data_IF_665083838190
#
_entry.id   IF_665083838190
#
_cell.length_a   1.000
_cell.length_b   1.000
_cell.length_c   1.000
_cell.angle_alpha   90.00
_cell.angle_beta   90.00
_cell.angle_gamma   90.00
#
_symmetry.space_group_name_H-M   'P 1'
#
loop_
_entity.id
_entity.type
_entity.pdbx_description
1 polymer ?
#
# COMPACT_ATOMS: atom_id res chain seq x y z
N UNK A 1 -1.68 -26.12 12.80
CA UNK A 1 -2.60 -25.47 13.45
C UNK A 1 -1.98 -23.71 13.14
N UNK A 2 -2.56 -23.41 11.54
CA UNK A 2 -2.54 -22.06 11.23
C UNK A 2 -2.37 -20.61 12.25
N UNK A 3 -3.30 -21.19 13.49
CA UNK A 3 -3.68 -19.83 14.49
C UNK A 3 -4.53 -18.71 13.49
N UNK A 4 -4.35 -17.40 13.77
CA UNK A 4 -4.64 -16.31 13.43
C UNK A 4 -3.94 -15.83 12.47
N UNK A 5 -2.84 -16.49 11.38
CA UNK A 5 -2.30 -16.27 10.31
C UNK A 5 -2.83 -16.15 9.23
N UNK A 6 -2.10 -15.25 7.93
CA UNK A 6 -2.18 -15.40 7.12
C UNK A 6 -2.73 -16.80 5.88
N UNK A 7 -2.59 -17.95 6.81
CA UNK A 7 -3.02 -19.50 6.41
C UNK A 7 -3.68 -20.13 6.89
N UNK A 8 -4.63 -19.34 7.76
CA UNK A 8 -5.58 -19.48 8.53
C UNK A 8 -6.69 -19.66 7.68
N UNK A 9 -7.50 -20.81 7.50
CA UNK A 9 -9.30 -21.19 6.48
C UNK A 9 -10.20 -20.19 7.03
N UNK A 10 -10.29 -20.16 8.50
CA UNK A 10 -10.98 -19.01 9.35
C UNK A 10 -10.43 -17.61 9.17
N UNK A 11 -9.27 -17.05 9.03
CA UNK A 11 -8.79 -15.79 9.43
C UNK A 11 -8.14 -15.31 8.45
N UNK A 12 -7.87 -16.05 7.47
CA UNK A 12 -6.71 -15.91 6.52
C UNK A 12 -7.68 -14.41 5.80
N UNK A 13 -8.57 -14.65 5.73
CA UNK A 13 -9.34 -12.83 5.25
C UNK A 13 -8.97 -11.97 5.84
N UNK A 14 -8.61 -12.18 7.14
CA UNK A 14 -8.48 -10.44 7.79
C UNK A 14 -7.06 -10.12 7.15
N UNK A 15 -6.45 -11.07 6.62
CA UNK A 15 -4.78 -10.57 6.28
C UNK A 15 -3.95 -9.81 4.56
N UNK A 16 -5.35 -11.02 3.85
CA UNK A 16 -5.35 -10.80 2.77
C UNK A 16 -6.62 -10.64 2.08
N UNK A 17 -6.75 -9.73 0.55
CA UNK A 17 -8.07 -10.29 -0.45
C UNK A 17 -7.81 -11.26 -0.87
N UNK A 18 -8.38 -12.53 -1.47
CA UNK A 18 -8.57 -13.67 -1.88
C UNK A 18 -7.65 -13.53 -2.86
N UNK A 19 -7.86 -12.92 -4.36
CA UNK A 19 -6.91 -12.38 -5.25
C UNK A 19 -5.65 -12.37 -5.19
N UNK A 20 -5.05 -11.43 -3.99
CA UNK A 20 -4.00 -11.69 -3.25
C UNK A 20 -3.56 -12.82 -2.93
N UNK A 21 -4.08 -13.42 -2.19
CA UNK A 21 -3.45 -14.67 -1.61
C UNK A 21 -3.93 -15.96 -2.61
N UNK A 22 -4.27 -15.98 -3.63
CA UNK A 22 -4.39 -16.72 -4.80
C UNK A 22 -2.88 -16.78 -5.41
N UNK A 23 -2.07 -15.54 -4.99
CA UNK A 23 -0.74 -15.31 -5.75
C UNK A 23 0.36 -16.32 -4.95
N UNK A 24 -0.07 -16.15 -4.34
CA UNK A 24 0.78 -17.26 -3.17
C UNK A 24 0.69 -18.43 -2.16
N UNK A 25 -0.25 -19.19 -3.40
CA UNK A 25 -0.98 -20.31 -2.96
C UNK A 25 -0.30 -20.93 -3.15
N UNK A 26 0.15 -22.35 -2.67
CA UNK A 26 1.02 -23.42 -2.79
C UNK A 26 0.53 -24.47 -4.30
N UNK A 27 -0.28 -24.46 -4.31
CA UNK A 27 -0.62 -24.60 -5.62
C UNK A 27 -0.29 -24.00 -7.04
N UNK A 28 -0.69 -22.76 -6.93
CA UNK A 28 -0.25 -21.82 -7.35
C UNK A 28 0.84 -21.51 -7.66
N UNK A 29 1.93 -21.57 -7.04
CA UNK A 29 3.21 -21.72 -7.06
C UNK A 29 3.87 -22.80 -7.33
N UNK A 30 3.11 -23.81 -7.30
CA UNK A 30 3.88 -25.01 -7.70
C UNK A 30 4.07 -25.80 -8.96
N UNK A 31 2.38 -25.06 -9.50
CA UNK A 31 1.79 -24.89 -10.88
C UNK A 31 3.04 -23.87 -11.56
N UNK A 32 3.07 -22.90 -11.37
CA UNK A 32 4.26 -21.87 -12.29
C UNK A 32 5.51 -22.07 -12.60
N UNK A 33 6.15 -22.48 -11.29
CA UNK A 33 7.22 -23.13 -11.01
C UNK A 33 7.53 -24.35 -12.19
N UNK A 34 6.42 -25.35 -12.69
CA UNK A 34 6.67 -26.34 -13.25
C UNK A 34 6.67 -25.76 -14.73
N UNK A 35 5.60 -24.57 -14.95
CA UNK A 35 5.52 -24.18 -16.21
C UNK A 35 6.51 -23.39 -16.83
N UNK A 36 7.17 -22.95 -15.54
CA UNK A 36 9.07 -22.34 -15.97
C UNK A 36 9.78 -23.25 -16.42
N UNK A 37 9.63 -24.06 -16.14
CA UNK A 37 10.58 -25.81 -16.14
C UNK A 37 10.68 -26.06 -17.35
N UNK A 38 9.18 -26.37 -17.88
CA UNK A 38 8.52 -26.76 -19.36
C UNK A 38 9.00 -25.47 -20.24
N UNK A 39 9.14 -24.24 -20.26
CA UNK A 39 9.70 -23.42 -20.96
C UNK A 39 11.16 -23.66 -21.01
N UNK A 40 11.84 -23.40 -20.03
CA UNK A 40 13.18 -24.05 -19.81
C UNK A 40 14.04 -25.06 -20.61
N UNK A 41 12.99 -26.16 -20.46
CA UNK A 41 13.39 -27.12 -21.11
C UNK A 41 13.36 -27.68 -22.77
N UNK A 42 11.68 -26.60 -23.25
CA UNK A 42 11.66 -26.06 -24.49
C UNK A 42 12.55 -25.36 -25.50
N UNK A 43 13.11 -24.25 -24.50
CA UNK A 43 14.14 -23.15 -25.10
C UNK A 43 15.75 -23.65 -25.32
N UNK A 44 16.16 -24.71 -24.42
CA UNK A 44 17.42 -25.39 -24.15
C UNK A 44 17.38 -26.63 -25.47
N UNK A 45 16.10 -27.21 -25.34
CA UNK A 45 16.23 -28.41 -27.04
C UNK A 45 15.93 -27.33 -28.14
N UNK A 46 15.44 -25.91 -28.23
CA UNK A 46 15.72 -24.82 -29.55
C UNK A 46 16.73 -24.91 -29.73
N UNK A 47 17.81 -24.61 -28.67
CA UNK A 47 19.20 -24.30 -28.58
C UNK A 47 20.35 -25.34 -29.09
N UNK A 48 19.74 -26.88 -28.69
CA UNK A 48 20.59 -27.97 -28.90
C UNK A 48 21.16 -28.29 -27.59
N UNK A 49 20.99 -27.71 -26.39
CA UNK A 49 21.52 -28.34 -25.32
C UNK A 49 20.96 -29.39 -24.09
N UNK A 50 19.47 -29.65 -24.67
CA UNK A 50 19.24 -31.16 -24.39
C UNK A 50 18.36 -31.69 -25.69
N UNK A 51 18.38 -32.67 -25.93
CA UNK A 51 17.81 -33.58 -26.72
C UNK A 51 16.09 -32.84 -27.01
N UNK A 52 15.94 -33.01 -28.06
CA UNK A 52 13.87 -32.42 -28.47
C UNK A 52 13.39 -33.40 -27.82
N UNK A 53 14.00 -34.63 -27.82
CA UNK A 53 12.86 -35.51 -27.23
C UNK A 53 12.80 -35.65 -25.30
N UNK A 54 13.84 -35.03 -25.24
CA UNK A 54 13.63 -34.83 -23.61
C UNK A 54 12.51 -33.79 -23.24
N UNK A 55 12.72 -32.55 -23.93
CA UNK A 55 11.70 -31.78 -23.95
C UNK A 55 10.60 -31.80 -23.91
N UNK A 56 9.76 -33.14 -25.28
CA UNK A 56 8.75 -33.63 -25.32
C UNK A 56 8.00 -34.21 -24.24
N UNK A 57 8.99 -34.84 -24.27
CA UNK A 57 9.01 -35.59 -22.59
C UNK A 57 8.01 -34.99 -21.25
N UNK A 58 9.47 -33.99 -20.81
CA UNK A 58 8.64 -33.18 -19.87
C UNK A 58 7.51 -32.42 -19.96
N UNK A 59 7.50 -32.20 -21.22
CA UNK A 59 6.44 -31.16 -21.76
C UNK A 59 5.14 -31.73 -21.47
N UNK A 60 4.83 -33.33 -22.16
CA UNK A 60 3.58 -34.01 -21.95
C UNK A 60 3.24 -34.37 -20.78
N UNK A 61 4.11 -34.69 -19.84
CA UNK A 61 4.12 -34.93 -18.55
C UNK A 61 3.75 -33.92 -17.84
N UNK A 62 4.19 -32.87 -17.87
CA UNK A 62 3.81 -31.65 -17.31
C UNK A 62 2.14 -30.82 -17.69
N UNK A 63 1.76 -30.81 -19.09
CA UNK A 63 0.58 -31.01 -19.36
C UNK A 63 -0.81 -31.46 -18.82
N UNK A 64 -0.62 -33.01 -18.47
CA UNK A 64 -0.94 -33.90 -18.32
C UNK A 64 -1.34 -34.09 -16.31
N UNK A 65 -0.34 -33.18 -15.72
CA UNK A 65 -0.05 -32.97 -14.33
C UNK A 65 -1.01 -32.10 -13.85
N UNK A 66 -1.80 -32.68 -12.63
CA UNK A 66 -2.66 -32.07 -12.08
C UNK A 66 -2.02 -31.69 -10.96
N UNK A 67 -2.11 -30.07 -10.30
CA UNK A 67 -1.04 -30.07 -8.88
C UNK A 67 -2.27 -30.02 -8.11
N UNK A 68 -2.59 -31.20 -7.48
CA UNK A 68 -3.60 -31.25 -6.31
C UNK A 68 -2.86 -31.28 -4.90
N UNK A 69 -3.60 -31.60 -3.73
CA UNK A 69 -3.25 -32.04 -2.43
C UNK A 69 -2.22 -32.80 -2.33
N UNK A 70 -2.64 -34.45 -3.15
CA UNK A 70 -2.10 -35.24 -3.23
C UNK A 70 -0.27 -35.32 -4.02
N UNK A 71 -0.26 -34.25 -4.89
CA UNK A 71 0.89 -33.62 -5.55
C UNK A 71 1.77 -32.97 -4.76
N UNK A 72 1.10 -31.68 -4.14
CA UNK A 72 1.46 -31.00 -3.06
C UNK A 72 2.45 -32.04 -1.55
N UNK A 73 2.11 -33.20 -1.33
CA UNK A 73 2.17 -34.02 -0.32
C UNK A 73 3.51 -34.64 -0.77
N UNK A 74 3.12 -35.42 -1.97
CA UNK A 74 4.05 -35.56 -2.42
C UNK A 74 5.68 -34.67 -2.74
N UNK A 75 5.41 -33.33 -2.97
CA UNK A 75 6.30 -32.52 -2.95
C UNK A 75 6.87 -32.56 -1.14
N UNK A 76 6.21 -31.93 -0.84
CA UNK A 76 6.30 -32.03 0.95
C UNK A 76 7.15 -33.06 1.42
N UNK A 77 6.91 -34.37 1.19
CA UNK A 77 7.92 -35.69 1.71
C UNK A 77 8.93 -35.65 1.18
N UNK A 78 9.09 -34.69 -0.24
CA UNK A 78 10.44 -34.75 -0.76
C UNK A 78 10.92 -33.67 -0.24
N UNK A 79 10.84 -32.36 0.23
CA UNK A 79 10.87 -31.37 0.94
C UNK A 79 11.91 -31.80 2.50
N UNK A 80 11.00 -32.72 3.33
CA UNK A 80 11.23 -33.16 4.41
C UNK A 80 12.44 -33.33 4.90
N UNK A 81 12.25 -34.77 3.52
CA UNK A 81 13.67 -35.90 3.63
C UNK A 81 14.68 -35.20 2.97
N UNK A 82 14.38 -33.91 2.00
CA UNK A 82 16.10 -33.95 1.71
C UNK A 82 16.51 -32.43 2.05
N UNK A 83 15.21 -31.45 2.95
CA UNK A 83 15.83 -30.13 3.33
C UNK A 83 16.32 -29.16 1.81
N UNK A 84 15.59 -29.39 0.75
CA UNK A 84 15.87 -28.99 -0.54
C UNK A 84 14.43 -28.50 -1.18
N UNK A 85 14.39 -27.09 -1.04
CA UNK A 85 12.92 -26.64 -1.86
C UNK A 85 12.91 -27.53 -3.02
N UNK A 86 13.33 -27.75 -3.98
CA UNK A 86 13.08 -28.09 -5.47
C UNK A 86 12.73 -29.36 -5.51
N UNK A 87 13.62 -30.40 -4.64
CA UNK A 87 13.89 -31.99 -4.60
C UNK A 87 12.65 -33.08 -4.60
N UNK A 88 11.77 -32.17 -4.30
CA UNK A 88 10.37 -32.77 -4.06
C UNK A 88 9.44 -32.45 -5.07
N UNK A 89 9.35 -31.62 -5.24
CA UNK A 89 9.36 -31.23 -7.19
C UNK A 89 9.80 -31.97 -8.52
N UNK A 90 10.93 -31.83 -8.02
CA UNK A 90 12.14 -32.63 -9.18
C UNK A 90 11.82 -33.89 -9.41
N UNK A 91 11.48 -34.59 -8.14
CA UNK A 91 11.24 -36.12 -8.13
C UNK A 91 10.22 -37.01 -8.61
N UNK A 92 9.04 -35.86 -8.05
CA UNK A 92 7.48 -36.21 -8.93
C UNK A 92 7.22 -35.77 -10.38
N UNK A 93 7.75 -34.91 -10.93
CA UNK A 93 7.80 -34.54 -12.03
C UNK A 93 8.92 -35.88 -12.83
N UNK A 94 10.01 -36.23 -12.39
CA UNK A 94 10.86 -36.89 -13.27
C UNK A 94 9.93 -38.34 -12.65
N UNK A 95 9.00 -38.94 -12.17
CA UNK A 95 8.66 -40.02 -12.13
C UNK A 95 7.42 -40.50 -12.87
N UNK A 96 7.01 -39.08 -13.62
CA UNK A 96 5.83 -39.18 -14.75
C UNK A 96 6.86 -38.58 -16.18
N UNK A 97 7.58 -38.16 -16.04
CA UNK A 97 8.69 -37.60 -17.52
C UNK A 97 9.56 -39.11 -18.06
N UNK A 98 9.00 -39.39 -19.11
CA UNK A 98 9.28 -40.38 -19.55
C UNK A 98 11.15 -40.58 -19.46
N UNK A 99 12.10 -41.44 -20.02
CA UNK A 99 13.33 -41.93 -19.77
C UNK A 99 13.78 -40.67 -19.91
N UNK A 100 13.73 -39.86 -20.99
CA UNK A 100 14.90 -38.83 -21.29
C UNK A 100 14.29 -37.53 -20.83
N UNK A 101 13.29 -37.62 -20.59
CA UNK A 101 12.51 -36.04 -19.52
C UNK A 101 12.98 -36.03 -18.45
N UNK A 102 12.90 -37.37 -17.60
CA UNK A 102 13.64 -37.59 -16.37
C UNK A 102 14.66 -37.38 -16.47
N UNK A 103 16.08 -37.63 -17.11
CA UNK A 103 17.16 -37.00 -16.90
C UNK A 103 17.29 -35.49 -17.19
N UNK A 104 16.59 -35.06 -18.07
CA UNK A 104 16.95 -33.45 -18.37
C UNK A 104 16.11 -32.30 -17.30
N UNK A 105 15.18 -32.90 -17.03
CA UNK A 105 14.20 -31.91 -16.06
C UNK A 105 14.82 -31.19 -15.31
N UNK A 106 14.97 -29.66 -15.30
CA UNK A 106 15.45 -28.85 -14.33
C UNK A 106 17.45 -28.92 -15.11
N UNK A 107 17.71 -29.29 -15.84
CA UNK A 107 18.83 -29.23 -16.39
C UNK A 107 19.14 -27.79 -16.50
N UNK A 108 20.79 -27.13 -15.76
CA UNK A 108 21.04 -26.28 -16.00
C UNK A 108 21.09 -25.10 -15.20
N UNK A 109 19.57 -25.23 -14.61
CA UNK A 109 18.88 -24.10 -13.27
C UNK A 109 19.50 -24.56 -11.97
N UNK A 110 19.44 -23.46 -10.86
CA UNK A 110 18.95 -23.60 -9.61
C UNK A 110 18.12 -23.53 -8.99
N UNK A 111 18.00 -23.88 -7.82
CA UNK A 111 16.66 -23.18 -7.64
C UNK A 111 16.42 -22.02 -7.38
N UNK A 112 17.07 -21.02 -7.32
CA UNK A 112 17.14 -19.30 -7.33
C UNK A 112 16.78 -19.19 -8.65
N UNK A 113 16.84 -19.52 -9.72
CA UNK A 113 16.35 -18.87 -10.90
C UNK A 113 14.94 -18.92 -11.00
N UNK A 114 14.35 -19.85 -11.15
CA UNK A 114 12.75 -20.54 -10.74
C UNK A 114 12.15 -19.82 -9.98
N UNK A 115 12.58 -19.48 -8.24
CA UNK A 115 11.89 -19.22 -7.40
C UNK A 115 12.11 -17.36 -7.25
N UNK A 116 13.40 -17.12 -8.28
CA UNK A 116 13.01 -15.92 -8.16
C UNK A 116 12.30 -15.21 -9.64
N UNK A 117 12.57 -16.18 -10.74
CA UNK A 117 11.82 -15.33 -11.84
C UNK A 117 10.36 -15.70 -11.23
N UNK A 118 9.83 -17.00 -10.75
CA UNK A 118 8.29 -17.01 -10.35
C UNK A 118 7.67 -15.76 -9.54
N UNK A 119 8.88 -15.02 -8.52
CA UNK A 119 8.66 -14.07 -7.38
C UNK A 119 8.34 -13.22 -8.51
N UNK A 120 9.21 -13.10 -9.65
CA UNK A 120 8.80 -11.32 -10.32
C UNK A 120 7.84 -11.62 -11.00
N UNK A 121 7.11 -12.09 -11.53
CA UNK A 121 6.30 -12.77 -12.18
C UNK A 121 5.44 -12.53 -11.33
N UNK A 122 5.44 -13.16 -10.22
CA UNK A 122 3.84 -12.89 -8.94
C UNK A 122 4.17 -11.58 -8.45
N UNK A 123 4.76 -10.76 -8.12
CA UNK A 123 4.94 -9.28 -7.60
C UNK A 123 4.42 -8.46 -9.39
N UNK A 124 4.95 -8.78 -10.13
CA UNK A 124 4.14 -7.99 -11.28
C UNK A 124 2.81 -8.26 -11.34
N UNK A 125 1.93 -9.31 -11.07
CA UNK A 125 0.61 -9.64 -10.98
C UNK A 125 -0.05 -9.17 -9.76
N UNK A 126 1.14 -9.37 -7.99
CA UNK A 126 0.28 -8.24 -7.56
C UNK A 126 0.79 -6.36 -7.67
N UNK A 127 1.38 -6.34 -8.04
CA UNK A 127 1.47 -4.76 -8.53
C UNK A 127 0.34 -4.44 -9.44
N UNK A 128 -0.19 -5.20 -10.37
CA UNK A 128 -1.58 -4.83 -10.82
C UNK A 128 -2.36 -4.79 -9.64
N UNK A 129 -2.98 -5.97 -9.12
CA UNK A 129 -4.23 -5.63 -8.13
C UNK A 129 -3.66 -4.63 -7.24
N UNK A 130 -2.72 -4.03 -6.66
CA UNK A 130 -2.04 -2.75 -6.13
C UNK A 130 -2.81 -1.72 -6.19
N UNK A 131 -2.44 -1.71 -8.00
CA UNK A 131 -2.54 -0.17 -9.16
C UNK A 131 -4.19 -0.34 -8.99
N UNK A 132 -4.94 -1.29 -8.88
CA UNK A 132 -5.97 -1.35 -9.25
C UNK A 132 -7.24 -0.61 -7.86
N UNK A 133 -6.53 -1.21 -6.55
CA UNK A 133 -6.67 -0.55 -5.29
C UNK A 133 -6.30 1.38 -5.49
N UNK A 134 -5.42 1.16 -5.74
CA UNK A 134 -5.14 2.61 -5.80
C UNK A 134 -5.71 3.25 -5.77
N UNK A 135 -6.01 3.24 -7.95
CA UNK A 135 -6.80 3.95 -8.75
C UNK A 135 -7.93 4.03 -8.03
N UNK A 136 -8.77 2.86 -7.64
CA UNK A 136 -10.08 3.07 -6.43
C UNK A 136 -9.83 3.96 -5.00
N UNK A 137 -8.88 3.88 -4.57
CA UNK A 137 -8.90 5.08 -3.17
C UNK A 137 -8.81 6.75 -3.60
N UNK A 138 -8.58 6.97 -4.78
CA UNK A 138 -7.79 7.72 -5.99
C UNK A 138 -9.42 8.73 -6.31
N UNK A 139 -9.92 7.99 -6.71
CA UNK A 139 -10.94 8.33 -7.68
C UNK A 139 -12.21 8.80 -6.30
N UNK A 140 -11.99 7.69 -4.74
CA UNK A 140 -13.27 7.94 -3.62
C UNK A 140 -12.19 9.28 -3.50
N UNK A 141 -11.49 9.59 -3.04
CA UNK A 141 -10.52 10.65 -2.66
C UNK A 141 -10.98 11.94 -3.83
N UNK A 142 -10.95 11.62 -4.67
CA UNK A 142 -11.18 12.83 -6.00
C UNK A 142 -13.20 13.26 -5.37
N UNK A 143 -13.91 12.43 -5.17
CA UNK A 143 -14.86 11.98 -4.98
C UNK A 143 -15.05 13.11 -4.17
N UNK A 144 -14.61 12.78 -2.49
CA UNK A 144 -14.65 13.53 -1.92
C UNK A 144 -14.25 14.80 -1.43
N UNK A 145 -13.20 15.21 -2.16
CA UNK A 145 -12.65 16.81 -2.52
C UNK A 145 -14.06 17.49 -3.29
N UNK A 146 -14.56 16.86 -4.60
CA UNK A 146 -15.25 17.42 -5.54
C UNK A 146 -16.80 17.86 -4.22
N UNK A 147 -17.32 16.40 -3.33
CA UNK A 147 -18.14 16.76 -2.82
C UNK A 147 -18.51 17.29 -1.37
N UNK A 148 -17.10 17.78 -1.07
CA UNK A 148 -16.95 17.83 0.28
C UNK A 148 -15.88 19.57 0.10
N UNK A 149 -15.84 20.02 -0.99
CA UNK A 149 -15.32 21.36 -1.35
C UNK A 149 -15.52 22.32 -0.50
N UNK A 150 -16.67 22.30 -0.17
CA UNK A 150 -17.31 23.76 0.27
C UNK A 150 -17.66 23.49 1.92
N UNK A 151 -17.51 22.45 2.26
CA UNK A 151 -17.81 21.90 3.42
C UNK A 151 -16.55 22.30 4.71
N UNK A 152 -17.13 23.37 5.67
CA UNK A 152 -16.23 23.50 6.44
C UNK A 152 -16.05 22.82 7.76
N UNK A 153 -14.41 22.71 7.85
CA UNK A 153 -14.30 21.62 9.02
C UNK A 153 -13.02 22.50 9.74
N UNK A 154 -12.98 22.24 11.15
CA UNK A 154 -11.61 22.56 11.96
C UNK A 154 -10.33 22.02 11.03
N UNK A 155 -9.52 22.99 11.09
CA UNK A 155 -7.63 22.19 10.37
C UNK A 155 -7.05 22.47 12.08
N UNK A 156 -6.76 21.26 11.77
CA UNK A 156 -5.61 20.87 13.21
C UNK A 156 -4.77 20.70 13.34
N UNK A 157 -4.16 21.30 14.21
CA UNK A 157 -2.66 21.56 14.49
C UNK A 157 -2.01 20.89 15.44
N UNK A 158 -0.99 19.84 16.44
CA UNK A 158 -0.86 19.58 17.79
C UNK A 158 -1.75 19.49 18.43
N UNK A 159 -3.03 18.75 17.47
CA UNK A 159 -4.12 17.68 18.45
C UNK A 159 -5.16 19.06 18.72
N UNK A 160 -4.81 20.49 18.38
CA UNK A 160 -5.65 21.60 18.62
C UNK A 160 -6.41 21.87 17.37
N UNK A 161 -7.37 22.68 17.29
CA UNK A 161 -7.91 23.57 16.45
C UNK A 161 -7.49 24.94 16.28
N UNK A 162 -6.94 24.94 14.88
CA UNK A 162 -6.51 26.04 14.31
C UNK A 162 -7.10 26.77 13.53
N UNK A 163 -7.38 26.97 12.53
CA UNK A 163 -8.12 27.95 11.16
C UNK A 163 -9.26 27.15 10.80
N UNK A 164 -10.04 27.69 9.97
CA UNK A 164 -11.00 27.02 9.60
C UNK A 164 -10.64 26.93 8.22
N UNK A 165 -10.90 25.36 7.75
CA UNK A 165 -10.80 24.32 6.51
C UNK A 165 -12.10 24.01 5.78
N UNK A 166 -11.59 23.28 4.48
CA UNK A 166 -12.84 22.18 4.45
C UNK A 166 -12.43 21.13 4.06
N UNK A 167 -13.34 19.92 4.60
CA UNK A 167 -13.17 18.76 4.83
C UNK A 167 -12.53 18.09 3.30
N UNK A 168 -13.34 18.63 1.57
CA UNK A 168 -12.60 18.63 0.94
C UNK A 168 -11.19 19.07 0.57
N UNK A 169 -10.66 20.14 1.18
CA UNK A 169 -9.05 20.18 1.29
C UNK A 169 -8.38 19.24 2.12
N UNK A 170 -8.82 18.62 3.17
CA UNK A 170 -7.98 17.58 4.17
C UNK A 170 -8.40 16.39 3.04
N UNK A 171 -8.95 15.69 2.30
CA UNK A 171 -9.09 14.67 1.00
C UNK A 171 -8.47 14.95 -0.37
N UNK A 172 -8.04 16.27 -0.29
CA UNK A 172 -7.21 16.91 -1.40
C UNK A 172 -5.62 16.19 -1.45
N UNK A 173 -5.21 16.60 -0.09
CA UNK A 173 -3.91 15.69 1.08
C UNK A 173 -3.82 14.69 0.55
N UNK A 174 -4.91 13.39 0.91
CA UNK A 174 -5.03 12.16 0.72
C UNK A 174 -4.44 11.92 -1.04
N UNK A 175 -5.78 12.62 -1.69
CA UNK A 175 -5.33 11.95 -3.42
C UNK A 175 -4.19 12.77 -3.86
N UNK A 176 -3.34 13.73 -3.60
CA UNK A 176 -1.93 14.55 -3.79
C UNK A 176 -1.28 12.76 -3.33
N UNK A 177 -1.32 12.35 -2.31
CA UNK A 177 0.07 11.77 -1.66
C UNK A 177 -0.49 10.15 -2.58
N UNK A 178 -1.73 9.60 -2.61
CA UNK A 178 -2.29 8.09 -3.14
C UNK A 178 -1.85 8.69 -4.89
N UNK A 179 -1.92 9.77 -5.37
CA UNK A 179 -1.17 9.72 -6.89
C UNK A 179 0.20 9.77 -6.85
N UNK A 180 1.07 10.12 -5.73
CA UNK A 180 2.43 9.62 -5.74
C UNK A 180 3.01 8.11 -5.51
N UNK A 181 1.77 7.74 -4.85
CA UNK A 181 2.22 6.27 -4.39
C UNK A 181 1.91 5.26 -5.56
N UNK A 182 0.33 5.91 -6.38
CA UNK A 182 0.42 5.40 -8.17
C UNK A 182 1.54 5.44 -8.92
N UNK A 183 1.90 6.34 -9.00
CA UNK A 183 3.29 6.83 -9.89
C UNK A 183 4.39 5.95 -9.45
N UNK A 184 4.69 5.97 -8.37
CA UNK A 184 5.74 4.97 -8.02
C UNK A 184 5.90 3.04 -7.95
N UNK A 185 4.62 2.92 -7.63
CA UNK A 185 4.10 1.85 -8.33
C UNK A 185 4.13 1.11 -9.45
N UNK A 186 4.02 2.31 -10.15
CA UNK A 186 4.28 2.03 -11.76
C UNK A 186 5.66 2.07 -12.39
N UNK A 187 6.24 2.95 -12.02
CA UNK A 187 7.46 3.41 -11.86
C UNK A 187 8.60 1.69 -11.09
N UNK A 188 7.94 1.52 -10.14
CA UNK A 188 8.98 0.14 -10.39
C UNK A 188 8.73 -0.84 -11.12
N UNK A 189 7.89 -1.33 -11.97
CA UNK A 189 8.12 -1.66 -13.19
C UNK A 189 9.44 -2.21 -13.94
N UNK A 190 9.68 -0.93 -13.85
CA UNK A 190 11.04 -0.14 -14.93
C UNK A 190 12.43 -1.44 -14.48
N UNK A 191 12.35 -1.71 -12.91
CA UNK A 191 13.40 -2.26 -12.31
C UNK A 191 13.52 -3.55 -11.69
N UNK A 192 11.36 -3.95 -11.25
CA UNK A 192 11.18 -5.21 -11.38
C UNK A 192 10.81 -6.44 -12.24
N UNK A 193 10.55 -5.96 -13.28
CA UNK A 193 10.17 -7.03 -14.75
C UNK A 193 11.43 -7.47 -15.13
N UNK A 194 12.09 -8.32 -14.01
CA UNK A 194 13.60 -9.13 -14.34
C UNK A 194 13.42 -10.38 -14.20
N UNK A 195 14.34 -11.38 -14.94
CA UNK A 195 14.12 -12.59 -14.94
C UNK A 195 15.47 -13.12 -13.64
N UNK A 196 15.77 -13.88 -13.52
CA UNK A 196 16.55 -14.78 -12.91
C UNK A 196 16.87 -16.12 -13.59
N UNK A 197 18.02 -16.22 -14.17
CA UNK A 197 18.63 -17.66 -15.05
C UNK A 197 19.99 -17.47 -14.92
N UNK A 198 20.61 -17.60 -13.61
CA UNK A 198 22.06 -17.57 -14.21
C UNK A 198 22.91 -19.01 -13.43
N UNK A 199 22.08 -20.19 -12.98
CA UNK A 199 22.56 -21.13 -11.94
C UNK A 199 23.50 -21.07 -11.32
N UNK A 200 24.11 -22.04 -10.65
CA UNK A 200 24.93 -22.28 -9.05
C UNK A 200 25.44 -20.97 -8.46
N UNK A 201 26.28 -19.84 -9.22
CA UNK A 201 27.29 -19.12 -8.86
C UNK A 201 27.05 -18.06 -10.29
N UNK A 202 26.09 -17.83 -10.60
CA UNK A 202 25.90 -16.43 -11.30
C UNK A 202 26.49 -16.79 -13.02
N UNK A 203 27.33 -18.06 -13.43
CA UNK A 203 27.75 -17.92 -14.46
C UNK A 203 27.16 -18.34 -16.14
N UNK A 204 25.97 -19.03 -15.97
CA UNK A 204 25.29 -19.89 -16.76
C UNK A 204 26.26 -20.69 -17.39
N UNK A 205 27.15 -21.59 -16.87
CA UNK A 205 27.93 -22.74 -17.09
C UNK A 205 27.94 -23.76 -17.47
N UNK A 206 27.03 -24.63 -16.97
CA UNK A 206 25.77 -25.74 -17.04
C UNK A 206 25.36 -25.36 -18.63
N UNK A 207 24.91 -24.53 -18.83
CA UNK A 207 24.44 -24.24 -20.48
C UNK A 207 24.97 -24.34 -21.88
N UNK A 208 26.49 -24.19 -21.22
CA UNK A 208 27.86 -23.70 -22.24
C UNK A 208 27.59 -22.92 -23.19
N UNK A 209 28.39 -22.79 -24.65
CA UNK A 209 28.07 -22.02 -25.41
C UNK A 209 26.85 -21.76 -25.67
N UNK A 210 25.46 -21.60 -26.11
CA UNK A 210 24.76 -20.95 -25.95
C UNK A 210 24.01 -20.43 -24.94
N UNK A 211 24.74 -20.60 -23.65
CA UNK A 211 24.00 -20.61 -22.49
C UNK A 211 23.74 -18.73 -22.55
N UNK A 212 23.60 -17.34 -23.13
CA UNK A 212 23.16 -15.90 -23.29
C UNK A 212 22.36 -16.12 -24.32
N UNK A 213 21.78 -16.97 -25.38
CA UNK A 213 20.94 -16.90 -26.44
C UNK A 213 19.70 -18.10 -25.49
N UNK A 214 19.73 -19.01 -24.54
CA UNK A 214 18.82 -19.84 -23.78
C UNK A 214 18.22 -18.36 -22.66
N UNK A 215 19.00 -17.84 -22.17
CA UNK A 215 18.56 -17.04 -21.38
C UNK A 215 17.61 -16.07 -21.62
N UNK A 216 18.33 -15.62 -22.86
CA UNK A 216 17.59 -14.34 -23.14
C UNK A 216 16.09 -14.67 -24.12
N UNK A 217 16.29 -16.02 -24.81
CA UNK A 217 14.84 -16.58 -25.39
C UNK A 217 14.08 -16.96 -24.45
N UNK A 218 14.36 -17.48 -23.01
CA UNK A 218 13.57 -17.89 -21.68
C UNK A 218 12.76 -16.55 -21.62
N UNK A 219 13.32 -15.66 -21.02
CA UNK A 219 12.87 -14.45 -20.93
C UNK A 219 12.13 -13.32 -21.34
N UNK A 220 11.97 -13.75 -22.63
CA UNK A 220 11.26 -13.61 -24.11
C UNK A 220 10.11 -14.13 -23.82
N UNK A 221 9.96 -15.13 -23.85
CA UNK A 221 8.62 -16.54 -23.79
C UNK A 221 8.07 -16.31 -22.26
N UNK A 222 8.77 -15.96 -21.34
CA UNK A 222 8.08 -15.69 -19.85
C UNK A 222 7.71 -14.11 -19.34
N UNK A 223 8.05 -13.31 -20.87
CA UNK A 223 7.94 -12.03 -20.30
C UNK A 223 8.25 -10.89 -19.35
N UNK A 224 9.44 -11.61 -18.63
CA UNK A 224 10.66 -10.41 -18.12
C UNK A 224 11.71 -10.15 -18.79
N UNK A 225 12.42 -8.99 -19.14
CA UNK A 225 13.56 -8.77 -19.02
C UNK A 225 14.86 -9.49 -19.01
N UNK A 226 16.18 -9.63 -19.61
CA UNK A 226 17.19 -10.24 -18.96
C UNK A 226 17.92 -9.44 -18.54
N UNK A 227 18.21 -9.55 -17.28
CA UNK A 227 19.17 -9.00 -16.54
C UNK A 227 20.15 -8.43 -16.76
N UNK A 228 21.01 -7.80 -16.43
CA UNK A 228 22.20 -7.39 -17.17
C UNK A 228 23.42 -8.21 -16.47
N UNK A 229 23.28 -8.45 -15.13
CA UNK A 229 24.08 -9.28 -14.60
C UNK A 229 23.22 -10.49 -13.46
N UNK A 230 23.69 -11.58 -13.10
CA UNK A 230 22.90 -12.34 -11.85
C UNK A 230 22.78 -11.60 -10.47
N UNK A 231 21.47 -11.77 -10.06
CA UNK A 231 21.48 -10.70 -9.10
C UNK A 231 20.57 -11.76 -8.11
N UNK A 232 21.94 -13.06 -7.29
CA UNK A 232 21.52 -13.69 -6.64
C UNK A 232 21.91 -13.70 -5.45
N UNK A 233 22.94 -12.38 -5.29
CA UNK A 233 22.93 -11.58 -3.95
C UNK A 233 22.94 -10.44 -4.12
N UNK A 234 22.13 -9.49 -4.87
CA UNK A 234 21.80 -8.28 -5.19
C UNK A 234 20.79 -7.96 -5.05
N UNK A 235 19.92 -8.33 -3.63
CA UNK A 235 18.55 -8.10 -2.92
C UNK A 235 17.90 -6.86 -3.32
N UNK A 236 18.58 -5.84 -3.59
CA UNK A 236 17.96 -4.20 -3.84
C UNK A 236 16.68 -4.07 -4.35
N UNK A 237 16.18 -4.60 -5.26
CA UNK A 237 15.05 -4.77 -6.01
C UNK A 237 13.83 -5.10 -4.93
N UNK A 238 14.07 -6.28 -4.30
CA UNK A 238 13.13 -6.52 -3.24
C UNK A 238 12.76 -5.91 -1.81
N UNK A 239 14.00 -5.33 -1.72
CA UNK A 239 14.10 -4.16 -0.31
C UNK A 239 13.16 -2.73 -1.38
N UNK A 240 13.44 -2.40 -2.48
CA UNK A 240 12.87 -1.38 -2.74
C UNK A 240 11.32 -1.88 -2.80
N UNK A 241 10.38 -2.96 -3.17
CA UNK A 241 9.08 -3.25 -3.19
C UNK A 241 8.78 -3.27 -1.86
N UNK A 242 9.80 -4.03 -1.12
CA UNK A 242 9.17 -3.71 0.54
C UNK A 242 9.34 -2.41 0.93
N UNK A 243 10.09 -1.54 1.36
CA UNK A 243 9.97 -0.03 1.55
C UNK A 243 8.94 0.42 0.46
N UNK A 244 8.77 0.47 -0.80
CA UNK A 244 7.36 1.04 -1.41
C UNK A 244 6.33 0.79 -0.86
N UNK A 245 5.85 -0.38 -0.29
CA UNK A 245 4.84 -1.34 0.12
C UNK A 245 4.74 -0.24 1.55
N UNK A 246 6.02 -0.63 2.37
CA UNK A 246 5.85 0.03 3.54
C UNK A 246 5.57 2.27 3.56
N UNK A 247 5.89 2.45 2.46
CA UNK A 247 5.70 4.04 2.53
C UNK A 247 3.78 4.05 1.79
N UNK A 248 3.56 2.83 1.07
CA UNK A 248 1.43 2.79 0.69
C UNK A 248 1.00 2.77 2.26
N UNK A 249 1.42 1.65 2.89
CA UNK A 249 0.74 1.49 4.46
C UNK A 249 1.16 2.48 4.73
N UNK A 250 2.16 2.69 5.13
CA UNK A 250 2.18 4.22 6.23
C UNK A 250 1.40 5.14 5.79
N UNK A 251 1.09 5.53 4.88
CA UNK A 251 -0.28 6.58 4.26
C UNK A 251 -1.63 6.19 4.46
N UNK A 252 -2.00 4.56 4.47
CA UNK A 252 -3.02 3.80 4.49
C UNK A 252 -3.18 4.33 6.36
N UNK A 253 -2.05 3.26 6.67
CA UNK A 253 -2.82 3.86 8.23
C UNK A 253 -2.25 5.35 8.71
N UNK A 254 -1.81 6.45 8.44
CA UNK A 254 -1.99 7.67 8.62
C UNK A 254 -3.86 8.39 8.06
N UNK A 255 -4.18 7.89 7.09
CA UNK A 255 -5.68 8.23 7.01
C UNK A 255 -6.65 7.35 7.62
N UNK A 256 -6.39 6.11 7.53
CA UNK A 256 -7.58 5.22 8.55
C UNK A 256 -7.45 5.96 9.78
N UNK A 257 -6.27 6.11 10.82
CA UNK A 257 -5.77 7.14 12.01
C UNK A 257 -6.55 8.06 11.97
N UNK A 258 -6.35 9.31 10.86
CA UNK A 258 -7.13 10.37 10.58
C UNK A 258 -8.86 10.33 11.06
N UNK A 259 -9.47 9.27 10.17
CA UNK A 259 -10.52 8.99 10.47
C UNK A 259 -11.39 8.48 11.65
N UNK A 260 -10.39 7.32 11.87
CA UNK A 260 -10.25 6.72 13.78
C UNK A 260 -10.73 7.50 14.58
N UNK A 261 -10.07 8.94 14.58
CA UNK A 261 -9.80 10.29 15.35
C UNK A 261 -11.17 11.16 15.19
N UNK A 262 -11.58 11.30 13.74
CA UNK A 262 -12.64 12.05 13.73
C UNK A 262 -13.85 11.24 13.76
N UNK A 263 -13.46 10.20 14.44
CA UNK A 263 -14.89 9.48 14.35
C UNK A 263 -15.46 9.07 16.13
N UNK A 264 -14.49 9.68 17.15
CA UNK A 264 -13.95 9.83 18.30
C UNK A 264 -15.77 10.15 18.77
N UNK A 265 -16.41 9.74 19.61
CA UNK A 265 -17.61 10.48 20.63
C UNK A 265 -17.40 11.92 20.91
N UNK A 266 -16.13 12.47 20.93
CA UNK A 266 -15.88 13.62 21.40
C UNK A 266 -16.04 14.31 19.95
N UNK A 267 -15.47 13.91 18.98
CA UNK A 267 -15.52 14.56 17.76
C UNK A 267 -16.74 14.33 17.02
N UNK A 268 -16.82 13.15 16.98
CA UNK A 268 -17.69 12.76 15.83
C UNK A 268 -17.89 13.73 14.37
N UNK A 269 -17.24 13.86 13.42
CA UNK A 269 -16.97 14.67 12.05
C UNK A 269 -17.59 13.88 11.18
N UNK A 270 -16.94 12.73 11.67
CA UNK A 270 -17.27 11.72 10.37
C UNK A 270 -17.56 10.01 10.61
N UNK A 271 -17.64 9.11 9.74
CA UNK A 271 -17.68 7.91 10.39
C UNK A 271 -18.05 6.70 9.18
N UNK A 272 -17.27 5.71 9.90
CA UNK A 272 -17.35 4.64 8.57
C UNK A 272 -18.82 3.81 7.97
N UNK A 273 -18.41 3.38 6.92
CA UNK A 273 -19.37 3.18 6.01
C UNK A 273 -19.84 2.08 7.02
N UNK A 274 -21.87 1.56 6.94
CA UNK A 274 -22.28 0.52 8.16
C UNK A 274 -22.02 -1.05 7.11
N UNK A 275 -20.61 -2.21 7.70
CA UNK A 275 -20.98 -3.07 6.52
C UNK A 275 -22.91 -3.92 7.08
N UNK A 276 -22.24 -4.29 5.77
CA UNK A 276 -24.04 -4.78 5.65
C UNK A 276 -25.09 -6.02 6.79
N UNK A 277 -23.65 -6.60 7.23
CA UNK A 277 -23.72 -7.42 8.25
C UNK A 277 -22.98 -7.33 9.06
N UNK A 278 -22.34 -6.02 9.55
CA UNK A 278 -20.98 -5.93 10.73
C UNK A 278 -21.83 -5.32 12.02
N UNK A 279 -21.32 -6.33 12.87
CA UNK A 279 -21.84 -6.04 14.37
C UNK A 279 -21.04 -5.32 15.31
N UNK A 280 -21.36 -3.76 15.34
CA UNK A 280 -20.17 -2.73 15.90
C UNK A 280 -20.20 -3.14 17.49
N UNK A 281 -21.21 -3.64 18.24
CA UNK A 281 -20.80 -4.31 19.33
C UNK A 281 -22.00 -5.44 19.81
N UNK A 282 -20.88 -6.68 20.06
CA UNK A 282 -21.90 -7.69 20.86
C UNK A 282 -22.78 -7.24 21.95
N UNK A 283 -22.09 -6.44 22.32
CA UNK A 283 -22.53 -6.55 24.13
C UNK A 283 -23.40 -5.02 24.23
N UNK A 284 -23.13 -4.00 23.65
CA UNK A 284 -23.10 -2.61 23.34
C UNK A 284 -23.72 -2.13 22.13
N UNK A 285 -25.26 -2.45 21.84
CA UNK A 285 -25.96 -2.02 20.08
C UNK A 285 -25.80 -0.86 19.96
N UNK A 286 -25.47 0.30 20.77
CA UNK A 286 -24.91 1.76 20.31
C UNK A 286 -23.83 2.13 19.76
N UNK A 287 -22.75 0.83 19.75
CA UNK A 287 -20.97 1.23 19.65
C UNK A 287 -21.17 1.11 18.16
N UNK A 288 -20.54 1.38 17.80
CA UNK A 288 -20.12 1.45 16.18
C UNK A 288 -18.65 1.70 16.56
N UNK A 289 -17.79 0.31 16.17
CA UNK A 289 -16.19 0.56 16.33
C UNK A 289 -15.82 0.98 15.01
N UNK A 290 -14.56 1.92 15.10
CA UNK A 290 -13.71 1.82 13.45
C UNK A 290 -13.20 1.03 13.10
N UNK A 291 -13.76 -0.44 12.81
CA UNK A 291 -13.13 -1.60 12.86
C UNK A 291 -12.38 -1.74 11.78
N UNK A 292 -12.49 -0.97 10.77
CA UNK A 292 -11.92 -0.73 8.71
C UNK A 292 -10.49 -0.09 9.65
N UNK A 293 -10.59 1.43 9.98
CA UNK A 293 -9.31 2.25 9.83
C UNK A 293 -8.81 1.34 11.31
N UNK A 294 -9.06 0.74 12.35
CA UNK A 294 -7.99 0.06 13.15
C UNK A 294 -7.59 -1.29 12.71
N UNK A 295 -8.04 -1.91 11.67
CA UNK A 295 -7.23 -2.87 10.75
C UNK A 295 -6.50 -2.50 9.92
N UNK A 296 -6.69 -1.43 9.22
CA UNK A 296 -5.61 -0.79 8.08
C UNK A 296 -4.60 -0.57 8.99
N UNK A 297 -4.43 0.31 10.32
CA UNK A 297 -3.23 0.49 11.01
C UNK A 297 -2.60 -0.72 11.52
N UNK A 298 -3.05 -1.77 12.01
CA UNK A 298 -2.55 -3.44 11.77
C UNK A 298 -1.90 -3.75 11.01
N UNK A 299 -2.55 -4.25 9.39
CA UNK A 299 -1.82 -4.19 8.29
C UNK A 299 -0.76 -3.70 8.33
N UNK A 300 -0.76 -2.29 8.08
CA UNK A 300 0.49 -1.55 8.00
C UNK A 300 1.70 -1.32 8.88
N UNK A 301 1.28 -1.63 9.63
CA UNK A 301 2.61 -2.27 11.26
C UNK A 301 3.17 -3.31 10.15
N UNK A 302 2.57 -4.54 10.37
CA UNK A 302 2.92 -5.61 9.90
C UNK A 302 3.65 -5.71 8.08
N UNK A 303 3.52 -4.63 7.86
CA UNK A 303 4.11 -4.31 6.24
C UNK A 303 5.19 -3.60 6.67
N UNK A 304 5.40 -2.93 7.47
CA UNK A 304 6.34 -2.25 8.27
C UNK A 304 7.92 -2.51 8.57
N UNK A 305 7.35 -3.94 9.69
CA UNK A 305 7.99 -4.95 10.55
C UNK A 305 8.59 -5.88 9.39
N UNK A 306 8.08 -6.75 8.07
CA UNK A 306 8.38 -7.13 7.25
C UNK A 306 9.12 -6.24 6.20
N UNK A 307 9.20 -5.26 6.15
CA UNK A 307 10.07 -4.66 5.51
C UNK A 307 11.61 -4.13 5.98
N UNK A 308 11.03 -3.74 7.39
CA UNK A 308 12.66 -3.47 8.39
C UNK A 308 13.19 -5.20 8.32
N UNK A 309 12.49 -5.87 7.96
CA UNK A 309 13.21 -7.34 8.39
C UNK A 309 14.11 -8.15 6.85
N UNK A 310 13.19 -7.65 5.88
CA UNK A 310 13.81 -7.92 4.17
C UNK A 310 15.10 -6.15 4.31
N UNK A 311 14.91 -5.25 4.58
CA UNK A 311 16.17 -4.46 4.75
C UNK A 311 17.30 -5.04 5.50
N UNK A 312 17.18 -6.24 6.13
CA UNK A 312 18.43 -6.54 7.00
C UNK A 312 19.10 -7.94 6.31
N UNK A 313 17.68 -8.29 5.32
CA UNK A 313 18.32 -9.39 4.41
C UNK A 313 19.04 -8.91 3.15
N UNK A 314 19.27 -7.65 3.01
CA UNK A 314 19.80 -7.10 1.68
C UNK A 314 21.50 -7.39 1.83
N UNK A 315 22.04 -7.90 3.19
CA UNK A 315 23.33 -8.19 3.13
C UNK A 315 23.82 -9.67 2.94
N UNK A 316 24.21 -10.01 2.07
CA UNK A 316 24.24 -11.49 1.15
C UNK A 316 25.99 -11.59 1.47
N UNK A 317 26.36 -12.77 1.79
CA UNK A 317 27.60 -13.53 1.97
C UNK A 317 27.89 -14.52 0.16
N UNK A 318 29.00 -13.93 -0.56
CA UNK A 318 29.34 -14.17 -1.98
C UNK A 318 28.47 -13.98 -3.03
N UNK A 319 28.40 -15.05 -3.39
CA UNK A 319 26.66 -15.11 -4.60
C UNK A 319 25.97 -15.59 -4.10
N UNK A 320 26.00 -16.61 -3.37
CA UNK A 320 24.60 -16.66 -2.30
C UNK A 320 24.85 -16.92 -1.22
N UNK A 321 23.82 -16.23 -0.48
CA UNK A 321 23.26 -16.99 1.07
C UNK A 321 21.59 -17.13 1.42
N UNK A 322 21.97 -18.46 1.68
CA UNK A 322 21.07 -18.99 2.28
C UNK A 322 20.16 -18.44 3.28
N UNK A 323 21.05 -17.91 4.37
CA UNK A 323 20.33 -17.09 5.73
C UNK A 323 19.06 -16.41 5.19
N UNK A 324 20.13 -15.39 4.17
CA UNK A 324 19.25 -13.68 4.22
C UNK A 324 18.40 -14.29 3.11
N UNK A 325 18.48 -14.80 1.94
CA UNK A 325 17.32 -15.90 1.05
C UNK A 325 16.10 -16.46 1.52
N UNK A 326 16.48 -17.10 2.86
CA UNK A 326 15.24 -18.13 3.18
C UNK A 326 14.07 -16.28 4.02
N UNK A 327 14.46 -15.79 4.43
CA UNK A 327 14.15 -14.30 4.81
C UNK A 327 12.54 -14.05 3.87
N UNK A 328 13.28 -13.54 2.99
CA UNK A 328 12.08 -13.50 1.94
C UNK A 328 11.16 -14.24 1.37
N UNK A 329 11.45 -15.81 1.98
CA UNK A 329 10.36 -16.82 1.65
C UNK A 329 9.13 -16.41 2.32
N UNK A 330 9.08 -15.87 3.91
CA UNK A 330 8.61 -15.17 4.84
C UNK A 330 7.82 -13.96 4.07
N UNK A 331 9.23 -13.15 4.62
CA UNK A 331 8.44 -11.38 4.10
C UNK A 331 7.70 -10.56 3.38
N UNK A 332 8.23 -11.42 1.84
CA UNK A 332 8.02 -11.44 0.91
C UNK A 332 6.06 -11.20 0.37
N UNK A 333 5.53 -12.58 0.47
CA UNK A 333 4.42 -12.96 0.40
C UNK A 333 3.68 -11.96 1.50
N UNK A 334 4.28 -11.95 2.75
CA UNK A 334 3.19 -11.53 4.14
C UNK A 334 2.97 -10.12 3.74
N UNK A 335 4.17 -9.48 3.42
CA UNK A 335 3.89 -7.71 3.52
C UNK A 335 3.04 -7.55 2.38
N UNK A 336 3.35 -7.99 1.36
CA UNK A 336 2.52 -7.90 -0.04
C UNK A 336 1.08 -8.08 -0.19
N UNK A 337 0.61 -9.51 0.63
CA UNK A 337 -1.07 -9.62 1.21
C UNK A 337 -1.54 -8.57 1.75
N UNK A 338 -0.74 -8.59 3.03
CA UNK A 338 -1.03 -7.61 4.03
C UNK A 338 -1.33 -5.75 3.21
N UNK A 339 -0.21 -5.60 2.59
CA UNK A 339 -0.41 -4.12 1.73
C UNK A 339 -1.68 -4.10 0.94
N UNK A 340 -2.05 -5.31 0.28
CA UNK A 340 -2.73 -5.16 -0.51
C UNK A 340 -4.46 -5.27 -0.27
N UNK A 341 -4.83 -6.02 1.09
CA UNK A 341 -5.13 -5.68 2.09
C UNK A 341 -5.98 -3.97 2.94
N UNK A 342 -4.77 -3.88 3.08
CA UNK A 342 -4.52 -2.61 3.69
C UNK A 342 -5.35 -1.52 2.71
N UNK A 343 -5.20 -1.43 1.33
CA UNK A 343 -5.62 -0.73 0.25
C UNK A 343 -6.59 -0.76 0.06
N UNK A 344 -7.00 -2.33 0.04
CA UNK A 344 -8.35 -2.79 -0.29
C UNK A 344 -9.59 -1.84 0.76
N UNK A 345 -9.20 -2.60 1.12
CA UNK A 345 -9.90 -1.51 2.98
C UNK A 345 -10.08 -0.08 2.83
N UNK A 346 -8.97 0.52 2.88
CA UNK A 346 -8.50 2.14 2.64
C UNK A 346 -9.79 2.44 1.42
N UNK A 347 -9.75 2.27 -0.01
CA UNK A 347 -10.34 2.41 -1.03
C UNK A 347 -12.01 2.22 -0.70
N UNK A 348 -12.16 1.05 0.14
CA UNK A 348 -14.24 1.03 0.18
C UNK A 348 -14.01 1.98 1.59
N UNK A 349 -13.39 1.99 2.46
CA UNK A 349 -13.57 3.24 3.57
C UNK A 349 -13.67 4.77 3.27
N UNK A 350 -12.78 4.98 2.32
CA UNK A 350 -12.96 6.52 1.70
C UNK A 350 -14.34 6.66 0.78
N UNK A 351 -15.12 5.05 -0.03
CA UNK A 351 -15.64 5.83 -1.07
C UNK A 351 -17.44 5.57 -0.15
N UNK A 352 -16.88 4.78 1.09
CA UNK A 352 -18.32 4.88 1.86
C UNK A 352 -18.41 5.75 3.06
N UNK A 353 -17.30 6.67 3.15
CA UNK A 353 -17.13 7.69 4.50
C UNK A 353 -18.31 8.33 4.61
N UNK A 354 -19.03 8.39 5.92
CA UNK A 354 -20.19 9.46 5.70
C UNK A 354 -19.16 10.92 7.02
N UNK A 355 -20.22 11.77 6.14
CA UNK A 355 -19.17 13.51 6.67
C UNK A 355 -20.35 13.82 6.87
N UNK A 356 -20.31 14.40 8.69
CA UNK A 356 -21.27 15.10 9.35
C UNK A 356 -20.63 16.91 9.38
N UNK A 357 -21.52 17.14 8.35
CA UNK A 357 -20.86 18.64 8.01
C UNK A 357 -21.34 19.91 9.05
N UNK A 358 -22.23 19.79 10.30
CA UNK A 358 -22.74 20.14 10.88
C UNK A 358 -22.40 19.87 12.31
N UNK A 359 -21.97 18.70 12.35
CA UNK A 359 -20.62 18.63 13.35
C UNK A 359 -19.10 19.43 13.39
N UNK A 360 -18.89 19.29 11.93
CA UNK A 360 -17.54 19.78 11.57
C UNK A 360 -17.71 21.46 11.59
N UNK A 361 -18.74 21.98 11.51
CA UNK A 361 -19.23 23.23 12.03
C UNK A 361 -19.24 23.43 13.43
N UNK A 362 -20.04 22.91 14.17
CA UNK A 362 -20.05 22.97 15.42
C UNK A 362 -18.66 22.78 16.10
N UNK A 363 -17.88 22.02 15.56
CA UNK A 363 -16.66 21.76 16.73
C UNK A 363 -15.51 22.99 16.20
N UNK A 364 -15.96 23.48 14.89
CA UNK A 364 -14.91 24.39 14.44
C UNK A 364 -15.37 26.21 15.46
N UNK A 365 -15.84 25.61 15.98
CA UNK A 365 -16.88 27.16 16.73
C UNK A 365 -17.11 26.53 18.41
N UNK A 366 -17.00 25.48 18.67
CA UNK A 366 -16.43 24.69 20.19
C UNK A 366 -15.78 25.65 21.00
N UNK A 367 -14.83 26.00 20.39
CA UNK A 367 -13.59 26.70 21.09
C UNK A 367 -13.98 28.67 21.55
N UNK A 368 -15.54 28.79 21.27
CA UNK A 368 -15.75 29.97 21.34
C UNK A 368 -15.34 31.28 19.90
N UNK A 369 -14.87 30.43 19.05
CA UNK A 369 -14.81 31.06 17.74
C UNK A 369 -13.55 31.90 17.50
N UNK A 370 -12.43 31.55 19.09
CA UNK A 370 -11.17 31.96 18.77
C UNK A 370 -10.14 31.23 17.55
N UNK A 371 -10.83 30.22 16.77
CA UNK A 371 -10.33 30.04 15.44
C UNK A 371 -10.31 31.15 14.62
N UNK A 372 -10.83 32.05 14.84
CA UNK A 372 -11.09 33.52 13.63
C UNK A 372 -10.15 34.38 14.28
N UNK A 373 -9.49 34.19 14.75
CA UNK A 373 -8.59 35.11 15.65
C UNK A 373 -7.25 35.94 14.30
N UNK A 374 -6.89 34.97 13.85
CA UNK A 374 -6.07 34.95 12.75
C UNK A 374 -6.37 36.23 11.72
N UNK A 375 -7.56 35.61 11.30
CA UNK A 375 -8.19 36.47 10.08
C UNK A 375 -8.25 37.98 10.43
N UNK A 376 -8.63 38.27 11.97
CA UNK A 376 -9.16 39.60 12.24
C UNK A 376 -7.46 40.11 12.78
N UNK A 377 -6.29 39.63 12.95
CA UNK A 377 -4.83 40.21 13.43
C UNK A 377 -4.21 40.36 11.90
N UNK A 378 -4.32 39.85 10.99
CA UNK A 378 -4.20 39.84 9.79
C UNK A 378 -4.59 41.06 8.76
N UNK A 379 -5.98 41.49 8.85
CA UNK A 379 -6.58 42.61 8.39
C UNK A 379 -6.39 44.01 9.35
N UNK A 380 -6.00 43.65 10.44
CA UNK A 380 -5.61 44.73 11.38
C UNK A 380 -3.81 45.34 11.10
N UNK A 381 -3.20 44.62 10.39
CA UNK A 381 -1.71 44.67 10.16
C UNK A 381 -1.04 46.12 9.69
N UNK A 382 -1.99 45.87 8.31
CA UNK A 382 -2.10 47.14 7.55
C UNK A 382 -2.26 48.39 8.29
N UNK A 383 -2.82 47.84 9.07
CA UNK A 383 -4.01 49.35 9.53
C UNK A 383 -2.32 50.04 11.08
N UNK A 384 -1.83 48.92 11.93
CA UNK A 384 -0.80 49.23 12.70
C UNK A 384 0.50 48.57 13.23
N UNK A 385 0.54 47.56 12.28
CA UNK A 385 1.92 46.45 12.05
C UNK A 385 1.69 45.79 12.38
N UNK A 386 2.37 44.73 12.21
CA UNK A 386 2.16 42.79 12.62
C UNK A 386 1.93 43.01 13.50
N UNK A 387 2.95 43.42 15.09
CA UNK A 387 3.43 43.61 15.81
C UNK A 387 2.48 44.01 16.80
N UNK A 388 1.86 45.30 16.39
CA UNK A 388 0.72 45.81 17.26
C UNK A 388 -0.60 45.12 17.03
N UNK A 389 -1.03 44.20 16.10
CA UNK A 389 -2.19 43.82 15.38
C UNK A 389 -1.89 42.20 16.83
N UNK A 390 -0.55 42.09 16.72
CA UNK A 390 -0.64 40.23 17.37
C UNK A 390 -1.19 40.81 18.58
N UNK A 391 -0.85 41.91 19.72
CA UNK A 391 -0.73 42.19 20.88
C UNK A 391 -1.91 42.85 21.06
N UNK A 392 -2.59 43.43 19.96
CA UNK A 392 -4.30 43.62 20.63
C UNK A 392 -4.96 42.37 20.68
N UNK A 393 -5.22 41.70 19.47
CA UNK A 393 -5.86 40.72 19.23
C UNK A 393 -5.35 39.18 20.49
N UNK A 394 -4.36 39.59 21.21
CA UNK A 394 -4.32 38.91 22.12
C UNK A 394 -4.61 39.61 23.43
N UNK A 395 -4.39 40.33 23.52
CA UNK A 395 -5.04 41.26 24.74
C UNK A 395 -6.45 41.11 24.46
N UNK A 396 -7.61 41.20 22.95
CA UNK A 396 -8.76 40.96 23.15
C UNK A 396 -9.27 39.16 23.24
N UNK A 397 -8.56 38.53 22.93
CA UNK A 397 -8.78 37.34 23.49
C UNK A 397 -8.48 36.70 24.81
N UNK A 398 -7.50 37.52 25.37
CA UNK A 398 -7.63 37.09 27.02
C UNK A 398 -8.78 37.33 27.91
N UNK A 399 -9.32 39.06 27.48
CA UNK A 399 -10.26 39.87 27.67
C UNK A 399 -11.33 38.97 27.61
N UNK A 400 -12.01 38.45 26.48
CA UNK A 400 -12.77 37.41 26.21
C UNK A 400 -13.04 36.41 26.80
N UNK A 401 -11.68 36.02 26.87
CA UNK A 401 -11.95 34.52 28.16
C UNK A 401 -12.13 34.65 29.29
N UNK A 402 -11.12 36.23 29.95
CA UNK A 402 -11.91 36.45 31.36
C UNK A 402 -13.73 36.82 31.57
N UNK A 403 -14.15 37.25 30.69
CA UNK A 403 -15.48 38.06 30.56
C UNK A 403 -15.89 37.20 30.15
N UNK A 404 -15.93 35.73 30.43
CA UNK A 404 -16.87 34.78 29.77
C UNK A 404 -17.48 35.29 27.97
N UNK A 405 -16.67 35.86 27.54
CA UNK A 405 -17.16 35.79 25.47
C UNK A 405 -16.36 35.24 24.54
N UNK A 406 -17.91 34.84 23.95
CA UNK A 406 -17.30 34.40 22.48
C UNK A 406 -16.27 35.51 22.25
N UNK A 407 -14.67 35.17 21.07
CA UNK A 407 -13.93 36.02 20.10
C UNK A 407 -14.94 36.91 19.08
N UNK A 408 -15.94 36.44 18.49
CA UNK A 408 -17.05 37.36 18.30
C UNK A 408 -17.47 38.44 18.58
N UNK A 409 -18.16 37.93 20.19
CA UNK A 409 -18.62 39.28 20.91
C UNK A 409 -17.55 40.30 21.65
N UNK A 410 -16.59 40.07 21.62
CA UNK A 410 -15.42 40.96 21.94
C UNK A 410 -14.98 41.30 21.00
N UNK A 411 -15.19 40.60 19.69
CA UNK A 411 -14.36 41.80 18.40
C UNK A 411 -15.67 43.00 18.23
N UNK A 412 -16.50 42.57 17.86
CA UNK A 412 -18.01 43.62 18.14
C UNK A 412 -18.00 44.49 19.07
N UNK A 413 -17.84 44.19 20.17
CA UNK A 413 -17.32 45.40 21.51
C UNK A 413 -16.42 46.31 21.60
N UNK A 414 -14.89 45.47 21.15
CA UNK A 414 -14.12 46.58 20.84
C UNK A 414 -13.91 47.68 19.57
N UNK A 415 -13.73 48.90 20.63
CA UNK A 415 -14.16 50.36 19.80
C UNK A 415 -12.52 50.50 19.22
N UNK A 416 -11.65 50.16 19.53
CA UNK A 416 -9.99 49.92 19.32
C UNK A 416 -10.21 49.36 17.42
N UNK A 417 -10.42 48.45 17.68
CA UNK A 417 -10.48 47.28 16.04
C UNK A 417 -12.13 47.58 15.24
N UNK A 418 -13.14 48.14 15.87
CA UNK A 418 -14.07 48.61 14.87
C UNK A 418 -14.04 50.04 14.35
N UNK A 419 -13.12 51.21 15.44
CA UNK A 419 -12.33 52.12 14.59
C UNK A 419 -11.50 51.79 13.26
N UNK A 420 -10.62 50.59 13.56
CA UNK A 420 -9.70 50.69 12.34
C UNK A 420 -10.26 49.64 11.42
N UNK A 421 -11.30 48.77 11.42
CA UNK A 421 -11.73 47.47 10.37
C UNK A 421 -13.13 48.38 9.91
N UNK A 422 -13.90 48.12 10.79
CA UNK A 422 -15.54 48.87 10.34
C UNK A 422 -16.55 47.99 10.63
N UNK A 423 -17.33 47.73 11.07
CA UNK A 423 -18.39 46.84 11.48
C UNK A 423 -18.79 46.05 10.39
N UNK A 424 -18.77 45.91 9.01
CA UNK A 424 -18.95 45.45 7.80
C UNK A 424 -17.38 44.34 7.87
N UNK A 425 -16.36 45.12 8.05
CA UNK A 425 -15.33 43.89 7.67
C UNK A 425 -15.21 42.92 8.69
N UNK A 426 -15.39 43.50 10.11
CA UNK A 426 -15.55 42.62 11.27
C UNK A 426 -16.62 41.52 11.00
N UNK A 427 -17.49 41.43 10.91
CA UNK A 427 -19.05 40.74 10.11
C UNK A 427 -18.26 39.24 9.51
N UNK A 428 -17.39 40.09 8.65
CA UNK A 428 -16.74 39.19 7.37
C UNK A 428 -16.26 38.41 7.65
N UNK A 429 -14.96 38.87 8.67
CA UNK A 429 -13.98 37.79 9.06
C UNK A 429 -14.21 37.03 9.91
N UNK A 430 -15.85 37.23 10.88
CA UNK A 430 -16.40 36.41 11.87
C UNK A 430 -17.20 34.84 10.87
N UNK A 431 -17.17 35.41 9.73
CA UNK A 431 -17.58 34.11 9.02
C UNK A 431 -16.63 33.16 8.57
N UNK A 432 -16.67 31.59 9.11
CA UNK A 432 -15.24 30.74 8.69
C UNK A 432 -15.27 30.44 7.23
N UNK A 433 -15.97 31.19 6.50
CA UNK A 433 -16.04 30.61 5.10
C UNK A 433 -14.99 31.82 4.64
N UNK A 434 -15.10 33.02 5.02
CA UNK A 434 -14.23 34.26 4.61
C UNK A 434 -12.63 33.65 5.26
N UNK A 435 -12.20 32.69 6.14
CA UNK A 435 -10.89 32.68 6.71
C UNK A 435 -10.76 30.92 6.08
N UNK A 436 -11.14 30.07 5.06
CA UNK A 436 -10.79 28.96 4.73
C UNK A 436 -9.59 29.68 3.48
N UNK A 437 -8.99 30.40 3.43
CA UNK A 437 -7.90 30.86 2.23
C UNK A 437 -7.92 30.09 1.46
N UNK A 438 -7.24 29.44 0.49
CA UNK A 438 -7.27 29.15 -1.07
C UNK A 438 -7.89 27.48 -1.00
N UNK A 439 -8.10 27.00 -0.03
CA UNK A 439 -8.73 25.77 -0.03
C UNK A 439 -9.41 25.59 -1.05
N UNK A 440 -10.37 26.34 -1.92
CA UNK A 440 -10.82 25.43 -3.12
C UNK A 440 -10.19 25.75 -4.19
N UNK A 441 -9.53 26.66 -4.68
CA UNK A 441 -8.41 27.10 -5.53
C UNK A 441 -7.46 25.81 -5.65
N UNK A 442 -6.79 25.31 -4.17
CA UNK A 442 -6.10 24.29 -4.27
C UNK A 442 -6.60 23.00 -4.61
N UNK A 443 -7.74 22.71 -4.40
CA UNK A 443 -8.76 21.49 -4.69
C UNK A 443 -8.91 21.51 -6.18
N UNK A 444 -9.52 23.24 -6.66
CA UNK A 444 -9.28 22.72 -8.11
C UNK A 444 -8.44 22.56 -8.88
N UNK A 445 -6.67 23.43 -8.78
CA UNK A 445 -5.65 22.78 -8.91
C UNK A 445 -5.44 21.79 -9.12
N UNK A 446 -5.71 20.76 -8.05
CA UNK A 446 -5.08 19.22 -7.94
C UNK A 446 -6.26 18.21 -8.83
N UNK A 447 -7.78 19.27 -8.82
CA UNK A 447 -8.33 18.10 -9.67
C UNK A 447 -8.64 18.67 -11.08
N UNK A 448 -7.78 19.66 -11.42
CA UNK A 448 -7.46 20.05 -13.49
C UNK A 448 -6.28 19.57 -13.25
N UNK A 449 -5.68 19.59 -12.92
CA UNK A 449 -4.01 18.33 -13.21
C UNK A 449 -4.48 17.08 -13.96
N UNK A 450 -5.92 16.86 -14.64
CA UNK A 450 -5.95 15.43 -14.70
C UNK A 450 -6.64 15.85 -15.97
N UNK A 451 -6.82 16.93 -16.48
CA UNK A 451 -7.40 17.32 -18.08
C UNK A 451 -6.24 16.88 -19.37
#
# INVERSE_FOLDING_TARGET
MTGWSFGSTVYGGAWSTPQMRALFDDAARTRRWIDLLVVLAEVQAEHGVIPAEAARQIADACASLVVDAAFLEECRAGYESTAHSTMGLIGAVARRAGPLGAQWFYFGATVQDIADSWLMLTLRDARALLIADLDRAIAACAMQCRRHRDTLAPGRTHGQQGLPITFGFKAAGWLAEMRRHRARVDEAAARMDIGQLAGGVGTLSALGPRALDVQARFFARIGLRVPDMSWTASRDILVEWAQLLALVGGTADRIGHEIYNLQRDEIGEVREPALAQGVGSITMPHKRNPETAEHIGTLARVVRANAALLSESVVHDHERDGRAWKVEWHAVPELTMAAGKALALLAALLDGLEIDAARMRANLMASGGFALSEGLMLALAPHVGKQAAHKMIQALAEKARRDGLSFPEAARGDAAIVAKLGAGEIERLLDPRAQIGHCQGLIDRLLGAQS
#
